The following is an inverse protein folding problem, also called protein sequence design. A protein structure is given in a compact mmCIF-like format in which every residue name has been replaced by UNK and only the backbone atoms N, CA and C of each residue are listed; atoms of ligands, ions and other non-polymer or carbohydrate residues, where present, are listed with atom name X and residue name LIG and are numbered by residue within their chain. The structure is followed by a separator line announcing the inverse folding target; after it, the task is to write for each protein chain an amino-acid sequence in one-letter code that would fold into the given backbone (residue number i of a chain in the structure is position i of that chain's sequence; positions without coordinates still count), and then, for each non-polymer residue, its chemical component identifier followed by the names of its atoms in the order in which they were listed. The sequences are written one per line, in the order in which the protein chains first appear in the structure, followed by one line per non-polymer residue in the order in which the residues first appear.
data_IF_154988992707
#
_entry.id   IF_154988992707
#
_cell.length_a   1.000
_cell.length_b   1.000
_cell.length_c   1.000
_cell.angle_alpha   90.00
_cell.angle_beta   90.00
_cell.angle_gamma   90.00
#
_symmetry.space_group_name_H-M   'P 1'
#
loop_
_entity.id
_entity.type
_entity.pdbx_description
1 polymer ?
#
# COMPACT_ATOMS: atom_id res chain seq x y z
N UNK A 1 -33.78 10.29 -55.70
CA UNK A 1 -33.21 11.22 -56.18
C UNK A 1 -32.20 12.35 -55.24
N UNK A 2 -31.39 12.68 -55.01
CA UNK A 2 -31.14 13.93 -54.70
C UNK A 2 -30.75 14.35 -52.71
N UNK A 3 -29.73 14.23 -52.03
CA UNK A 3 -28.94 15.19 -51.92
C UNK A 3 -28.05 15.02 -51.24
N UNK A 4 -26.87 15.34 -51.86
CA UNK A 4 -25.17 15.29 -51.93
C UNK A 4 -24.91 16.61 -51.08
N UNK A 5 -24.83 16.93 -49.76
CA UNK A 5 -23.87 17.99 -49.45
C UNK A 5 -22.66 18.25 -49.19
N UNK A 6 -22.32 18.91 -50.11
CA UNK A 6 -20.81 19.09 -50.32
C UNK A 6 -20.30 20.23 -49.45
N UNK A 7 -19.13 19.91 -48.44
CA UNK A 7 -18.07 20.51 -47.53
C UNK A 7 -16.59 21.11 -48.10
N UNK A 8 -16.50 22.69 -48.39
CA UNK A 8 -15.49 23.04 -48.72
C UNK A 8 -14.37 22.80 -48.02
N UNK A 9 -12.95 22.16 -48.54
CA UNK A 9 -11.70 22.67 -47.43
C UNK A 9 -11.38 23.83 -47.80
N UNK A 10 -11.06 24.58 -46.66
CA UNK A 10 -10.00 25.46 -46.88
C UNK A 10 -8.85 25.44 -46.76
N UNK A 11 -8.27 25.07 -47.35
CA UNK A 11 -6.12 24.97 -47.01
C UNK A 11 -5.71 26.55 -47.34
N UNK A 12 -5.49 26.80 -45.41
CA UNK A 12 -4.61 27.95 -45.64
C UNK A 12 -3.22 27.40 -45.34
N UNK A 13 -2.35 27.59 -46.20
CA UNK A 13 -1.09 27.88 -46.07
C UNK A 13 -0.50 28.98 -44.82
N UNK A 14 0.47 28.82 -43.96
CA UNK A 14 1.02 29.87 -43.87
C UNK A 14 2.35 29.66 -43.28
N UNK A 15 3.41 30.79 -43.94
CA UNK A 15 4.94 30.47 -43.96
C UNK A 15 5.37 30.03 -42.26
N UNK A 16 6.68 29.29 -42.34
CA UNK A 16 7.74 29.16 -41.63
C UNK A 16 8.51 30.53 -41.13
N UNK A 17 8.65 30.52 -39.77
CA UNK A 17 9.52 31.97 -39.56
C UNK A 17 10.23 30.72 -38.56
N UNK A 18 11.74 30.45 -38.49
CA UNK A 18 12.48 29.78 -37.76
C UNK A 18 12.84 30.72 -36.32
N UNK A 19 12.98 30.62 -35.23
CA UNK A 19 13.53 31.30 -34.37
C UNK A 19 14.79 29.87 -33.69
N UNK A 20 15.91 30.54 -33.81
CA UNK A 20 16.64 29.79 -33.53
C UNK A 20 17.16 29.31 -32.11
N UNK A 21 17.48 27.65 -32.00
CA UNK A 21 17.93 27.36 -30.76
C UNK A 21 18.66 28.16 -29.88
N UNK A 22 18.24 28.56 -28.27
CA UNK A 22 19.27 28.09 -27.47
C UNK A 22 19.57 27.08 -27.00
N UNK A 23 20.73 26.42 -27.00
CA UNK A 23 20.93 25.41 -26.08
C UNK A 23 21.20 25.70 -25.00
N UNK A 24 20.52 24.71 -23.95
CA UNK A 24 20.10 24.51 -22.73
C UNK A 24 21.10 22.95 -22.46
N UNK A 25 22.19 22.74 -21.98
CA UNK A 25 22.89 21.42 -22.00
C UNK A 25 21.53 20.47 -20.94
N UNK A 26 21.69 19.16 -21.20
CA UNK A 26 20.73 18.13 -20.54
C UNK A 26 21.42 17.84 -19.08
N UNK A 27 20.63 18.64 -18.49
CA UNK A 27 20.35 18.20 -16.82
C UNK A 27 20.72 16.92 -16.11
N UNK A 28 21.42 16.52 -16.28
CA UNK A 28 21.84 15.11 -15.60
C UNK A 28 21.01 14.86 -14.21
N UNK A 29 20.05 14.20 -15.01
CA UNK A 29 19.37 13.53 -13.54
C UNK A 29 20.35 12.91 -12.28
N UNK A 30 20.60 13.59 -11.53
CA UNK A 30 21.55 12.96 -9.93
C UNK A 30 19.25 12.30 -9.55
N UNK A 31 20.11 10.65 -9.79
CA UNK A 31 19.43 9.86 -8.46
C UNK A 31 19.60 10.93 -7.57
N UNK A 32 18.67 10.80 -6.57
CA UNK A 32 18.46 11.58 -4.95
C UNK A 32 18.21 9.65 -4.54
N UNK A 33 19.53 9.08 -3.93
CA UNK A 33 19.53 8.03 -3.46
C UNK A 33 18.75 8.44 -1.55
N UNK A 34 17.62 7.95 -1.57
CA UNK A 34 16.39 7.59 -0.22
C UNK A 34 16.73 9.07 0.55
N UNK A 35 16.15 9.89 0.50
CA UNK A 35 15.30 10.89 1.67
C UNK A 35 15.42 9.78 2.95
N UNK A 36 16.50 9.55 3.72
CA UNK A 36 16.52 9.35 5.00
C UNK A 36 16.10 10.68 5.45
N UNK A 37 14.90 11.33 6.07
CA UNK A 37 14.72 12.12 6.87
C UNK A 37 15.41 12.27 7.75
N UNK A 38 16.08 13.74 7.85
CA UNK A 38 16.96 14.18 8.98
C UNK A 38 16.64 13.58 10.62
N UNK A 39 18.37 13.47 10.61
CA UNK A 39 18.15 12.41 12.19
C UNK A 39 18.30 13.61 13.02
N UNK A 40 16.89 13.18 13.55
CA UNK A 40 16.67 14.03 14.74
C UNK A 40 17.74 13.34 15.75
N UNK A 41 18.90 13.83 16.67
CA UNK A 41 19.93 13.54 17.32
C UNK A 41 19.06 12.23 18.75
N UNK A 42 19.15 11.07 18.44
CA UNK A 42 17.90 10.43 19.28
C UNK A 42 17.42 9.07 18.74
N UNK A 43 16.78 9.07 17.74
CA UNK A 43 15.80 8.06 17.01
C UNK A 43 16.88 7.10 16.84
N UNK A 44 17.10 6.12 17.83
CA UNK A 44 17.32 4.83 17.65
C UNK A 44 16.62 3.92 17.21
N UNK A 45 16.98 3.00 15.49
CA UNK A 45 16.22 2.63 14.89
C UNK A 45 15.55 1.02 15.87
N UNK A 46 14.41 0.36 15.78
CA UNK A 46 13.81 -0.42 16.20
C UNK A 46 13.49 -0.97 14.81
N UNK A 47 14.10 -2.24 14.35
CA UNK A 47 13.41 -3.16 13.38
C UNK A 47 13.20 -2.21 12.38
N UNK A 48 14.29 -1.54 11.61
CA UNK A 48 14.30 -0.62 11.49
C UNK A 48 13.49 0.51 10.82
N UNK A 49 12.57 0.80 12.15
CA UNK A 49 11.87 2.10 12.57
C UNK A 49 12.20 2.66 13.24
N UNK A 50 12.00 4.18 13.48
CA UNK A 50 11.93 5.94 14.13
C UNK A 50 10.57 5.65 14.85
N UNK A 51 11.15 6.40 16.32
CA UNK A 51 9.85 6.60 16.99
C UNK A 51 9.01 7.65 16.16
N UNK A 52 9.58 8.17 15.15
CA UNK A 52 9.08 9.29 14.56
C UNK A 52 7.79 8.41 13.49
N UNK A 53 8.61 7.56 12.92
CA UNK A 53 7.77 6.68 12.11
C UNK A 53 6.84 5.74 12.64
N UNK A 54 7.06 5.47 13.70
CA UNK A 54 6.16 4.71 14.61
C UNK A 54 4.74 6.18 14.69
N UNK A 55 5.13 7.08 15.63
CA UNK A 55 4.26 8.23 15.81
C UNK A 55 3.16 8.27 14.72
N UNK A 56 3.52 8.06 13.31
CA UNK A 56 2.84 8.87 12.44
C UNK A 56 2.06 8.12 11.42
N UNK A 57 2.38 6.59 12.01
CA UNK A 57 1.85 5.72 11.45
C UNK A 57 0.26 5.15 12.58
N UNK A 58 0.05 5.86 13.42
CA UNK A 58 -1.32 6.15 14.02
C UNK A 58 -1.48 7.35 14.03
N UNK A 59 -3.01 8.02 12.98
CA UNK A 59 -3.44 8.92 13.31
C UNK A 59 -3.51 9.58 14.67
N UNK A 60 -4.06 8.94 15.68
CA UNK A 60 -4.64 9.66 17.11
C UNK A 60 -3.02 10.35 17.46
N UNK A 61 -1.88 9.85 17.30
CA UNK A 61 -1.05 10.54 17.75
C UNK A 61 -0.52 12.07 17.16
N UNK A 62 -1.22 12.68 16.30
CA UNK A 62 -1.36 13.83 15.54
C UNK A 62 -1.56 14.80 16.92
N UNK A 63 -2.57 14.14 17.80
CA UNK A 63 -2.50 15.14 18.64
C UNK A 63 -2.00 15.34 19.76
N UNK A 64 -1.30 16.27 20.15
CA UNK A 64 0.17 16.61 20.99
C UNK A 64 -0.37 16.27 23.00
N UNK A 65 -1.80 16.39 22.93
CA UNK A 65 -2.18 15.59 24.30
C UNK A 65 -1.99 14.43 24.27
N UNK A 66 -1.84 13.27 22.96
CA UNK A 66 -2.01 12.05 23.43
C UNK A 66 -0.19 11.44 23.28
N UNK A 67 0.41 12.85 23.50
CA UNK A 67 2.12 12.01 23.49
C UNK A 67 2.53 11.23 24.13
N UNK A 68 2.11 11.49 25.63
CA UNK A 68 2.37 10.33 26.33
C UNK A 68 2.08 8.88 25.98
N UNK A 69 0.55 8.51 25.44
CA UNK A 69 0.19 7.32 24.59
C UNK A 69 1.24 7.29 23.51
N UNK A 70 1.51 7.87 22.79
CA UNK A 70 2.78 7.68 21.68
C UNK A 70 4.06 6.99 22.30
N UNK A 71 4.03 7.82 23.58
CA UNK A 71 5.39 6.87 23.76
C UNK A 71 5.49 5.87 24.56
N UNK A 72 4.17 5.62 25.01
CA UNK A 72 3.79 4.12 26.05
C UNK A 72 3.60 3.01 24.71
N UNK A 73 2.90 3.23 23.86
CA UNK A 73 2.63 2.48 22.59
C UNK A 73 3.92 2.12 22.34
N UNK A 74 4.99 3.24 21.56
CA UNK A 74 6.20 2.60 21.25
C UNK A 74 6.97 1.60 22.37
N UNK A 75 7.28 2.02 23.49
CA UNK A 75 7.83 1.06 24.19
C UNK A 75 7.28 0.27 24.40
N UNK A 76 6.05 -0.39 24.44
CA UNK A 76 5.57 -2.01 23.88
C UNK A 76 5.87 -2.53 22.68
N UNK A 77 5.29 -2.12 21.92
CA UNK A 77 5.46 -2.40 20.15
C UNK A 77 7.41 -2.46 20.60
N UNK A 78 8.37 -2.17 20.76
CA UNK A 78 9.68 -2.35 20.71
C UNK A 78 9.96 -3.37 21.20
N UNK A 79 9.24 -3.86 22.81
CA UNK A 79 9.63 -5.01 23.60
C UNK A 79 8.55 -6.04 22.90
N UNK A 80 8.31 -6.01 21.88
CA UNK A 80 7.26 -7.02 21.53
C UNK A 80 5.89 -7.88 22.00
N UNK A 81 5.33 -6.93 23.39
CA UNK A 81 4.54 -6.78 24.02
C UNK A 81 2.85 -6.75 23.26
N UNK A 82 2.87 -7.34 22.60
CA UNK A 82 1.26 -7.78 21.52
C UNK A 82 0.27 -7.45 22.09
N UNK A 83 -0.04 -8.22 23.09
CA UNK A 83 -0.96 -8.46 23.90
C UNK A 83 -1.92 -7.32 24.79
N UNK A 84 -0.68 -6.88 25.60
CA UNK A 84 -0.28 -5.35 26.03
C UNK A 84 -0.57 -4.27 25.34
N UNK A 85 -0.22 -4.47 24.01
CA UNK A 85 -0.69 -3.24 23.00
C UNK A 85 -1.49 -3.04 22.16
N UNK A 86 -2.14 -4.38 22.02
CA UNK A 86 -3.28 -4.35 21.71
C UNK A 86 -4.65 -4.21 22.64
N UNK A 87 -4.73 -4.21 24.04
CA UNK A 87 -5.34 -4.03 24.88
C UNK A 87 -5.12 -2.73 25.15
N UNK A 88 -4.03 -1.93 24.97
CA UNK A 88 -3.48 -0.61 25.41
C UNK A 88 -4.06 0.05 23.94
N UNK A 89 -4.26 -0.36 22.37
CA UNK A 89 -5.00 0.44 21.89
C UNK A 89 -6.36 0.40 22.08
N UNK A 90 -7.07 -0.83 22.26
CA UNK A 90 -8.47 -0.60 22.51
C UNK A 90 -8.85 0.05 23.95
N UNK A 91 -8.57 0.11 24.97
CA UNK A 91 -8.76 0.79 26.03
C UNK A 91 -8.63 2.42 25.89
N UNK A 92 -7.59 3.05 24.82
CA UNK A 92 -7.66 4.27 24.55
C UNK A 92 -7.99 4.47 23.45
N UNK A 93 -9.13 3.64 22.67
CA UNK A 93 -9.77 3.91 21.68
C UNK A 93 -8.95 4.87 20.16
N UNK A 94 -7.58 4.05 20.40
CA UNK A 94 -6.27 4.24 19.26
C UNK A 94 -6.65 3.35 18.16
N UNK A 95 -6.25 4.08 16.86
CA UNK A 95 -6.00 3.97 15.78
C UNK A 95 -7.33 3.36 14.99
N UNK A 96 -8.81 3.88 15.33
CA UNK A 96 -9.70 2.47 14.87
C UNK A 96 -9.83 0.85 15.59
N UNK A 97 -8.78 0.69 16.33
CA UNK A 97 -8.72 -0.73 16.76
C UNK A 97 -8.09 -1.19 15.90
N UNK A 98 -6.86 -0.88 15.21
CA UNK A 98 -6.12 -1.27 14.02
C UNK A 98 -4.67 -1.16 14.34
N UNK A 99 -3.65 -2.10 14.39
CA UNK A 99 -2.17 -2.30 14.87
C UNK A 99 -1.79 -1.06 14.33
N UNK A 100 -0.31 -0.37 15.25
CA UNK A 100 0.73 0.70 14.82
C UNK A 100 1.44 0.19 13.36
N UNK A 101 2.14 0.48 12.94
CA UNK A 101 2.94 0.42 12.10
C UNK A 101 3.01 0.14 11.33
N UNK A 102 1.76 0.14 10.83
CA UNK A 102 0.85 -0.96 9.46
C UNK A 102 0.83 -2.17 9.87
N UNK A 103 0.69 -2.59 10.77
CA UNK A 103 0.85 -3.87 11.54
C UNK A 103 2.16 -4.95 11.50
N UNK A 104 3.11 -3.99 11.23
CA UNK A 104 4.06 -4.68 10.70
C UNK A 104 5.03 -4.86 11.95
N UNK A 105 5.81 -6.06 12.35
CA UNK A 105 6.64 -6.15 13.36
C UNK A 105 8.31 -5.33 13.11
N UNK A 106 8.60 -5.03 11.46
CA UNK A 106 9.35 -4.31 10.90
C UNK A 106 8.70 -3.91 9.06
N UNK A 107 9.90 -3.23 8.88
CA UNK A 107 9.23 -2.73 7.48
C UNK A 107 10.36 -2.16 6.37
N UNK A 108 10.33 -3.06 5.85
CA UNK A 108 11.26 -3.15 4.54
C UNK A 108 10.99 -3.07 2.93
N UNK A 109 11.49 -2.03 2.23
CA UNK A 109 11.37 -1.55 1.03
C UNK A 109 11.43 -2.55 0.39
N UNK A 110 10.90 -3.12 -0.65
CA UNK A 110 11.32 -4.79 -2.08
C UNK A 110 10.42 -4.59 -3.09
N UNK A 111 11.03 -5.29 -3.81
CA UNK A 111 10.08 -5.44 -5.47
C UNK A 111 9.97 -6.65 -5.32
N UNK A 112 8.03 -6.61 -5.85
CA UNK A 112 7.38 -7.97 -6.33
C UNK A 112 7.69 -7.62 -7.40
N UNK A 113 8.17 -9.17 -8.01
CA UNK A 113 8.47 -9.26 -9.15
C UNK A 113 7.39 -10.09 -10.07
N UNK A 114 7.23 -10.04 -11.49
CA UNK A 114 6.56 -10.62 -12.23
C UNK A 114 6.52 -12.42 -11.82
N UNK A 115 5.19 -13.00 -12.20
CA UNK A 115 5.12 -14.10 -12.41
C UNK A 115 4.99 -14.58 -10.40
N UNK A 116 4.77 -13.70 -9.80
CA UNK A 116 4.14 -14.53 -8.40
C UNK A 116 2.99 -14.61 -8.24
N UNK A 117 2.43 -15.35 -7.38
CA UNK A 117 1.17 -14.94 -6.77
C UNK A 117 1.18 -14.69 -5.64
N UNK A 118 -0.34 -13.78 -5.44
CA UNK A 118 -1.01 -13.07 -4.23
C UNK A 118 -1.89 -13.44 -4.37
N UNK A 119 -2.82 -12.94 -2.62
CA UNK A 119 -4.14 -12.84 -2.78
C UNK A 119 -4.60 -11.95 -1.32
N UNK A 120 -5.67 -11.42 -1.47
CA UNK A 120 -6.10 -10.76 -0.79
C UNK A 120 -7.71 -11.14 -0.23
N UNK A 121 -8.21 -10.81 1.00
CA UNK A 121 -9.11 -10.89 1.41
C UNK A 121 -9.88 -9.68 1.84
N UNK A 122 -10.76 -9.25 1.09
CA UNK A 122 -11.14 -7.82 0.98
C UNK A 122 -12.09 -7.11 -0.65
N UNK A 123 -12.28 -5.99 -0.59
CA UNK A 123 -12.94 -5.67 -2.31
C UNK A 123 -14.55 -6.05 -1.93
N UNK A 124 -15.54 -5.27 -2.32
CA UNK A 124 -16.50 -5.14 -2.82
C UNK A 124 -17.21 -5.67 -4.23
N UNK A 125 -18.65 -5.54 -4.19
CA UNK A 125 -19.50 -5.50 -5.18
C UNK A 125 -19.81 -4.38 -5.83
N UNK A 126 -20.00 -3.55 -6.35
CA UNK A 126 -20.61 -2.11 -6.46
C UNK A 126 -21.89 -2.31 -7.00
N UNK A 127 -23.10 -1.16 -6.79
CA UNK A 127 -24.88 -1.25 -7.10
C UNK A 127 -24.37 -1.80 -8.59
N UNK A 128 -23.69 -2.28 -9.43
CA UNK A 128 -24.01 -3.16 -11.08
C UNK A 128 -23.41 -4.13 -11.03
N UNK A 129 -23.08 -4.55 -9.38
CA UNK A 129 -22.18 -6.11 -9.45
C UNK A 129 -21.01 -6.13 -10.02
N UNK A 130 -20.53 -4.89 -10.32
CA UNK A 130 -18.38 -4.82 -10.72
C UNK A 130 -17.77 -5.08 -9.01
N UNK A 131 -17.28 -6.12 -9.19
CA UNK A 131 -16.49 -6.31 -8.16
C UNK A 131 -14.79 -4.85 -8.33
N UNK A 132 -14.93 -4.63 -6.68
CA UNK A 132 -13.85 -3.05 -6.77
C UNK A 132 -12.83 -3.63 -5.48
N UNK A 133 -12.09 -3.34 -5.73
CA UNK A 133 -11.09 -3.60 -4.72
C UNK A 133 -9.88 -2.18 -4.67
N UNK A 134 -10.34 -1.53 -3.42
CA UNK A 134 -9.60 -0.14 -3.09
C UNK A 134 -8.60 -0.53 -2.27
N UNK A 135 -8.08 -2.00 -1.68
CA UNK A 135 -6.98 -2.00 -0.71
C UNK A 135 -5.85 -2.22 -1.19
N UNK A 136 -4.46 -1.90 -0.47
CA UNK A 136 -3.22 -1.95 -0.72
C UNK A 136 -2.56 -3.53 -0.26
N UNK A 137 -3.48 -3.90 0.76
CA UNK A 137 -2.84 -5.21 1.66
C UNK A 137 -2.79 -6.40 1.37
N UNK A 138 -1.36 -7.28 0.74
CA UNK A 138 -1.41 -8.73 0.15
C UNK A 138 -0.77 -9.58 0.71
N UNK A 139 -1.19 -10.62 0.67
CA UNK A 139 0.26 -11.67 0.78
C UNK A 139 0.31 -12.66 -0.14
N UNK A 140 1.89 -13.54 0.00
CA UNK A 140 1.64 -14.81 -1.21
C UNK A 140 1.22 -15.59 -1.03
N UNK A 141 -0.03 -16.15 -1.88
CA UNK A 141 -0.86 -16.93 -1.53
C UNK A 141 -0.42 -18.37 -0.96
N UNK A 142 -1.27 -19.04 -0.04
CA UNK A 142 -1.25 -19.86 1.05
C UNK A 142 -0.41 -19.48 2.33
N UNK A 143 -0.60 -18.17 2.44
CA UNK A 143 -0.61 -17.80 3.60
C UNK A 143 -1.82 -17.94 4.61
N UNK A 144 -1.65 -18.46 5.92
CA UNK A 144 -3.23 -19.20 6.35
C UNK A 144 -3.64 -17.70 6.93
N UNK A 145 -5.33 -17.66 7.09
CA UNK A 145 -5.91 -16.79 7.59
C UNK A 145 -5.73 -15.98 8.89
N UNK A 146 -5.43 -17.12 10.17
CA UNK A 146 -4.72 -17.02 11.41
C UNK A 146 -3.64 -15.82 11.09
N UNK A 147 -2.55 -16.14 10.32
CA UNK A 147 -1.20 -15.54 9.91
C UNK A 147 -1.37 -13.85 9.56
N UNK A 148 -2.22 -13.82 8.64
CA UNK A 148 -2.72 -12.30 8.82
C UNK A 148 -3.57 -11.33 9.58
N UNK A 149 -3.38 -11.69 10.89
CA UNK A 149 -4.02 -10.96 12.02
C UNK A 149 -4.83 -10.03 11.36
N UNK A 150 -6.24 -10.64 10.73
CA UNK A 150 -7.55 -9.89 10.56
C UNK A 150 -8.69 -10.12 11.05
N UNK A 151 -9.59 -9.26 11.73
CA UNK A 151 -10.56 -9.23 11.94
C UNK A 151 -11.65 -10.68 11.50
N UNK A 152 -12.45 -11.69 11.90
CA UNK A 152 -13.08 -12.85 11.73
C UNK A 152 -13.89 -12.54 10.32
N UNK A 153 -14.46 -11.12 10.93
CA UNK A 153 -15.70 -10.22 9.17
C UNK A 153 -14.84 -10.49 8.21
N UNK A 154 -13.90 -10.17 8.65
CA UNK A 154 -12.63 -10.40 7.46
C UNK A 154 -12.89 -11.53 6.18
N UNK A 155 -12.78 -12.97 7.03
CA UNK A 155 -13.81 -14.27 5.91
C UNK A 155 -14.74 -13.91 4.97
N UNK A 156 -15.92 -13.22 5.44
CA UNK A 156 -17.00 -12.81 4.18
C UNK A 156 -16.62 -12.14 3.30
N UNK A 157 -15.11 -11.39 3.09
CA UNK A 157 -15.00 -10.36 2.74
C UNK A 157 -14.78 -10.99 1.11
N UNK A 158 -14.97 -10.67 -0.08
CA UNK A 158 -14.22 -11.69 -1.67
C UNK A 158 -12.70 -12.27 -1.18
N UNK A 159 -12.56 -13.11 -1.65
CA UNK A 159 -11.23 -13.46 -1.38
C UNK A 159 -11.01 -13.84 -2.89
N UNK A 160 -9.63 -13.20 -3.61
CA UNK A 160 -9.15 -13.20 -5.01
C UNK A 160 -7.76 -13.29 -5.14
N UNK A 161 -7.03 -13.99 -6.11
CA UNK A 161 -5.75 -14.46 -6.41
C UNK A 161 -5.35 -13.57 -7.56
N UNK A 162 -4.07 -13.05 -7.62
CA UNK A 162 -3.73 -12.40 -8.74
C UNK A 162 -2.00 -12.49 -8.53
N UNK A 163 -2.21 -12.69 -10.10
CA UNK A 163 -0.78 -12.96 -10.92
C UNK A 163 -0.03 -11.41 -10.46
N UNK A 164 1.13 -11.30 -10.22
CA UNK A 164 1.69 -9.74 -10.46
C UNK A 164 2.22 -10.28 -12.47
N UNK A 165 2.20 -9.15 -13.06
CA UNK A 165 2.50 -9.40 -14.59
C UNK A 165 3.58 -8.56 -14.71
N UNK A 166 3.88 -7.15 -13.72
CA UNK A 166 5.11 -6.45 -14.20
C UNK A 166 5.41 -6.45 -13.06
N UNK A 167 6.53 -6.11 -12.77
CA UNK A 167 7.53 -5.82 -11.27
C UNK A 167 6.91 -4.36 -10.66
N UNK A 168 6.20 -4.91 -9.84
CA UNK A 168 6.25 -3.28 -8.58
C UNK A 168 7.17 -3.33 -7.73
N UNK A 169 7.64 -1.85 -8.09
CA UNK A 169 8.41 -1.52 -6.99
C UNK A 169 7.90 -0.75 -5.60
N UNK A 170 8.38 0.11 -4.91
CA UNK A 170 8.38 0.32 -3.72
C UNK A 170 7.45 -0.21 -3.18
N UNK A 171 6.85 -1.39 -2.74
CA UNK A 171 6.28 -2.06 -2.34
C UNK A 171 7.04 -2.37 -0.17
N UNK A 172 6.15 -2.17 0.29
CA UNK A 172 6.31 -2.10 1.44
C UNK A 172 6.20 -3.85 2.39
N UNK A 173 7.23 -4.34 2.67
CA UNK A 173 7.25 -5.86 2.86
C UNK A 173 7.20 -5.72 4.40
N UNK A 174 6.02 -6.68 5.12
CA UNK A 174 6.75 -6.29 6.82
C UNK A 174 5.76 -8.11 7.35
N UNK A 175 6.70 -8.53 7.93
CA UNK A 175 6.04 -9.20 9.20
C UNK A 175 4.91 -9.37 10.18
N UNK A 176 3.53 -9.81 9.98
CA UNK A 176 2.61 -9.28 10.69
C UNK A 176 2.63 -9.44 12.17
N UNK A 177 2.53 -8.58 12.97
CA UNK A 177 2.02 -8.62 14.56
C UNK A 177 1.14 -9.29 14.81
N UNK A 178 0.93 -10.31 15.87
CA UNK A 178 0.03 -10.85 16.58
C UNK A 178 -1.45 -9.63 17.11
N UNK A 179 -2.09 -10.11 16.57
CA UNK A 179 -3.66 -8.90 16.76
C UNK A 179 -5.22 -9.50 16.60
N UNK A 180 -5.61 -9.14 17.20
CA UNK A 180 -7.24 -9.61 16.76
C UNK A 180 -7.52 -11.17 16.85
N UNK A 181 -6.77 -10.88 18.66
CA UNK A 181 -7.03 -13.06 19.21
C UNK A 181 -6.06 -13.74 18.21
N UNK A 182 -5.56 -13.44 17.01
CA UNK A 182 -4.83 -13.90 15.82
C UNK A 182 -3.30 -13.87 16.21
N UNK A 183 -3.05 -15.28 15.76
CA UNK A 183 -0.89 -15.26 15.77
C UNK A 183 -0.85 -14.43 15.40
N UNK A 184 -0.86 -14.12 13.79
CA UNK A 184 -0.21 -13.18 13.19
C UNK A 184 1.27 -13.99 12.44
N UNK A 185 2.38 -13.49 12.07
CA UNK A 185 3.90 -13.46 11.99
C UNK A 185 3.80 -13.83 10.48
N UNK A 186 2.85 -14.05 10.09
CA UNK A 186 2.64 -14.45 8.20
C UNK A 186 3.28 -13.14 7.96
N UNK A 187 4.05 -13.08 6.42
CA UNK A 187 4.07 -11.84 6.09
C UNK A 187 3.26 -11.50 4.80
N UNK A 188 3.09 -9.70 5.26
CA UNK A 188 2.19 -9.02 4.26
C UNK A 188 2.77 -7.99 3.33
N UNK A 189 2.48 -7.59 2.30
CA UNK A 189 2.84 -6.58 0.69
C UNK A 189 1.28 -5.55 1.22
N UNK A 190 2.38 -4.07 1.29
CA UNK A 190 1.28 -2.94 1.11
C UNK A 190 2.23 -2.55 -0.41
N UNK A 191 1.46 -2.80 -1.05
CA UNK A 191 1.65 -2.24 -2.76
C UNK A 191 1.44 -0.47 -2.52
N UNK A 192 2.09 0.19 -3.56
CA UNK A 192 1.75 1.35 -4.07
C UNK A 192 0.95 2.25 -4.58
N UNK A 193 0.27 1.31 -4.50
CA UNK A 193 -1.10 1.22 -6.16
C UNK A 193 -2.38 0.14 -5.45
N UNK A 194 -3.42 0.76 -5.15
CA UNK A 194 -4.59 0.11 -5.26
C UNK A 194 -4.97 -1.43 -5.81
N UNK A 195 -5.48 -1.98 -5.73
CA UNK A 195 -5.54 -3.26 -6.64
C UNK A 195 -6.48 -2.89 -8.03
N UNK A 196 -7.63 -1.70 -8.26
CA UNK A 196 -8.14 -1.74 -9.40
C UNK A 196 -6.88 -1.22 -9.98
N UNK A 197 -6.71 0.14 -9.82
CA UNK A 197 -5.34 1.00 -10.07
C UNK A 197 -4.06 -0.38 -10.85
N UNK A 198 -3.47 -1.32 -10.39
CA UNK A 198 -2.44 -1.96 -10.47
C UNK A 198 -2.98 -2.76 -11.81
N UNK A 199 -4.31 -3.16 -11.63
CA UNK A 199 -5.27 -4.15 -12.14
C UNK A 199 -5.09 -3.15 -13.83
N UNK A 200 -6.01 -1.89 -13.71
CA UNK A 200 -6.09 -1.11 -15.27
C UNK A 200 -4.68 -0.73 -15.59
N UNK A 201 -3.43 -0.53 -14.76
CA UNK A 201 -2.34 -0.73 -15.32
C UNK A 201 -1.39 -1.63 -15.95
N UNK A 202 -2.37 -2.77 -15.87
CA UNK A 202 -1.77 -4.15 -16.38
C UNK A 202 -0.50 -4.34 -15.24
N UNK A 203 -0.34 -4.18 -14.31
CA UNK A 203 0.53 -4.69 -13.18
C UNK A 203 0.27 -6.29 -12.55
N UNK A 204 -1.62 -6.39 -12.61
CA UNK A 204 -1.68 -7.32 -12.04
C UNK A 204 -2.89 -8.02 -13.05
N UNK A 205 -3.07 -9.60 -12.89
CA UNK A 205 -4.32 -10.18 -13.43
C UNK A 205 -5.06 -11.15 -12.59
N UNK A 206 -6.28 -11.05 -12.58
CA UNK A 206 -7.08 -11.89 -11.22
C UNK A 206 -7.21 -13.46 -12.18
N UNK A 207 -6.46 -14.34 -11.07
CA UNK A 207 -6.49 -15.74 -11.68
C UNK A 207 -7.95 -16.33 -10.78
N UNK A 208 -9.05 -16.55 -12.30
CA UNK A 208 -10.35 -16.64 -11.80
C UNK A 208 -10.13 -18.23 -11.66
N UNK A 209 -9.41 -19.17 -12.01
CA UNK A 209 -9.79 -20.87 -11.95
C UNK A 209 -8.93 -20.88 -10.18
N UNK A 210 -8.28 -20.19 -9.67
CA UNK A 210 -7.89 -20.20 -8.35
C UNK A 210 -8.61 -19.03 -7.24
N UNK A 211 -9.70 -20.26 -7.20
CA UNK A 211 -10.60 -20.28 -5.91
C UNK A 211 -10.36 -20.08 -4.56
N UNK A 212 -10.92 -20.09 -3.53
CA UNK A 212 -10.00 -20.37 -2.39
C UNK A 212 -9.68 -21.58 -1.78
N UNK A 213 -8.66 -22.48 -1.14
CA UNK A 213 -8.75 -23.12 -0.26
C UNK A 213 -9.55 -23.14 0.58
N UNK A 214 -10.80 -24.62 0.33
CA UNK A 214 -12.02 -24.41 1.61
C UNK A 214 -11.26 -24.61 2.90
#
# INVERSE_FOLDING_TARGET
MKTLRILLWAVMLLPFVANAQTGQAPKTHKHIPGSLHAHHKGDSLVRGVSFSVFEKSVPDFADTSKKALAIAAWKLWKHEKWTELEQFFTANNLNGGWPPNRGAVSLKIVILHAGVLIDRYGGYFDADSVFQDRGTFVSFVDVPFPQRALPDKTLSSPHRVYKIIKAIVDVKRGQIIPWFGKPGLGVQYELPYNINDLKKGGYLAEQKDKESPK
#
